data_IF_970573125625
#
_entry.id   IF_970573125625
#
_cell.length_a   1.000
_cell.length_b   1.000
_cell.length_c   1.000
_cell.angle_alpha   90.00
_cell.angle_beta   90.00
_cell.angle_gamma   90.00
#
_symmetry.space_group_name_H-M   'P 1'
#
loop_
_entity.id
_entity.type
_entity.pdbx_description
1 polymer ?
#
# COMPACT_ATOMS: atom_id res chain seq x y z
N UNK A 1 -40.57 -19.52 -3.98
CA UNK A 1 -40.88 -18.29 -4.55
C UNK A 1 -41.33 -17.28 -3.93
N UNK A 2 -42.13 -17.57 -3.18
CA UNK A 2 -42.83 -16.70 -2.28
C UNK A 2 -42.25 -16.58 -1.13
N UNK A 3 -41.47 -17.38 -0.67
CA UNK A 3 -41.22 -17.04 1.15
C UNK A 3 -40.04 -16.05 0.92
N UNK A 4 -39.20 -15.94 -0.20
CA UNK A 4 -38.74 -15.20 -0.42
C UNK A 4 -38.58 -13.54 -0.34
N UNK A 5 -39.81 -13.43 -1.15
CA UNK A 5 -40.48 -11.92 -1.25
C UNK A 5 -40.82 -11.83 -0.14
N UNK A 6 -41.55 -12.27 0.65
CA UNK A 6 -42.21 -11.95 2.35
C UNK A 6 -40.97 -11.26 3.35
N UNK A 7 -40.15 -12.00 3.36
CA UNK A 7 -38.75 -11.83 4.43
C UNK A 7 -38.12 -10.27 3.68
N UNK A 8 -38.02 -10.60 2.29
CA UNK A 8 -37.34 -9.15 2.08
C UNK A 8 -38.36 -8.13 1.86
N UNK A 9 -39.89 -7.63 1.90
CA UNK A 9 -40.44 -6.77 2.17
C UNK A 9 -40.61 -6.57 3.54
N UNK A 10 -40.56 -7.96 4.59
CA UNK A 10 -40.49 -7.14 6.26
C UNK A 10 -39.07 -6.80 6.63
N UNK A 11 -37.73 -6.85 6.32
CA UNK A 11 -37.20 -6.19 6.22
C UNK A 11 -36.80 -5.24 5.41
N UNK A 12 -37.67 -4.81 4.92
CA UNK A 12 -37.61 -3.13 4.21
C UNK A 12 -36.82 -3.38 2.70
N UNK A 13 -36.00 -3.97 2.67
CA UNK A 13 -35.70 -4.37 1.41
C UNK A 13 -36.16 -4.53 -0.30
N UNK A 14 -37.64 -4.28 0.29
CA UNK A 14 -38.59 -4.22 -1.25
C UNK A 14 -38.56 -2.85 -1.95
N UNK A 15 -38.06 -3.17 -3.18
CA UNK A 15 -37.83 -2.40 -4.36
C UNK A 15 -39.13 -0.86 -4.34
N UNK A 16 -39.87 -1.04 -4.33
CA UNK A 16 -41.06 -0.20 -3.65
C UNK A 16 -41.14 0.46 -2.30
N UNK A 17 -40.78 -0.03 -1.39
CA UNK A 17 -39.95 0.81 0.10
C UNK A 17 -39.19 1.44 -0.04
N UNK A 18 -37.90 0.92 -0.79
CA UNK A 18 -36.63 1.81 -0.73
C UNK A 18 -36.58 3.21 -1.76
N UNK A 19 -37.76 3.45 -1.90
CA UNK A 19 -38.48 4.76 -3.44
C UNK A 19 -37.52 4.81 -4.72
N UNK A 20 -36.99 3.49 -5.12
CA UNK A 20 -36.31 2.84 -6.08
C UNK A 20 -37.35 2.06 -6.75
N UNK A 21 -37.78 2.70 -8.17
CA UNK A 21 -38.39 2.48 -9.24
C UNK A 21 -37.35 1.62 -10.15
N UNK A 22 -37.79 0.19 -10.25
CA UNK A 22 -36.44 -0.23 -11.17
C UNK A 22 -36.99 -0.44 -12.21
N UNK A 23 -37.92 0.28 -12.95
CA UNK A 23 -38.54 0.37 -13.95
C UNK A 23 -37.90 1.72 -14.40
N UNK A 24 -36.98 2.86 -13.98
CA UNK A 24 -36.35 3.80 -14.60
C UNK A 24 -35.00 3.85 -14.64
N UNK A 25 -34.72 2.20 -13.71
CA UNK A 25 -33.10 2.74 -13.53
C UNK A 25 -32.59 1.27 -14.74
N UNK A 26 -33.24 0.62 -15.50
CA UNK A 26 -32.95 0.39 -16.79
C UNK A 26 -33.68 0.18 -17.57
N UNK A 27 -33.45 1.17 -18.57
CA UNK A 27 -34.74 1.29 -19.99
C UNK A 27 -34.75 0.66 -21.03
N UNK A 28 -35.16 0.09 -21.79
CA UNK A 28 -34.81 -0.62 -23.02
C UNK A 28 -33.57 -0.20 -23.69
N UNK A 29 -33.76 1.11 -24.00
CA UNK A 29 -32.45 1.24 -24.83
C UNK A 29 -31.01 1.00 -24.13
N UNK A 30 -31.18 0.70 -22.58
CA UNK A 30 -29.53 0.37 -22.23
C UNK A 30 -29.30 -1.20 -22.38
N UNK A 31 -30.25 -1.73 -22.81
CA UNK A 31 -29.97 -3.16 -23.50
C UNK A 31 -29.85 -2.99 -24.96
N UNK A 32 -29.85 -2.22 -25.60
CA UNK A 32 -28.77 -1.70 -26.80
C UNK A 32 -27.45 -1.57 -26.84
N UNK A 33 -26.83 -2.51 -27.67
CA UNK A 33 -25.51 -2.22 -27.29
C UNK A 33 -24.92 -1.64 -28.81
N UNK A 34 -24.60 -0.27 -28.51
CA UNK A 34 -24.07 0.54 -30.07
C UNK A 34 -23.49 -0.62 -30.54
N UNK A 35 -24.30 -0.35 -31.88
CA UNK A 35 -22.94 -1.45 -32.74
C UNK A 35 -22.18 -0.85 -32.98
N UNK A 36 -21.14 -1.94 -33.03
CA UNK A 36 -19.76 -1.82 -32.95
C UNK A 36 -19.19 -1.46 -34.34
N UNK A 37 -18.32 0.08 -34.35
CA UNK A 37 -18.06 0.64 -35.76
C UNK A 37 -16.78 -0.32 -35.20
N UNK A 38 -16.14 -0.88 -36.47
CA UNK A 38 -15.20 -1.64 -36.59
C UNK A 38 -13.78 -1.14 -35.66
N UNK A 39 -13.09 -1.82 -34.56
CA UNK A 39 -11.85 -2.16 -34.26
C UNK A 39 -11.84 -3.57 -33.15
N UNK A 40 -10.96 -4.51 -34.33
CA UNK A 40 -10.89 -5.58 -33.66
C UNK A 40 -9.96 -5.40 -32.79
N UNK A 41 -10.34 -6.13 -31.53
CA UNK A 41 -9.46 -6.79 -30.66
C UNK A 41 -10.41 -8.08 -30.24
N UNK A 42 -8.83 -8.94 -30.11
CA UNK A 42 -8.88 -10.33 -30.26
C UNK A 42 -9.42 -10.86 -28.91
N UNK A 43 -10.61 -10.87 -28.90
CA UNK A 43 -11.58 -11.78 -27.40
C UNK A 43 -11.26 -13.30 -27.87
N UNK A 44 -10.24 -14.00 -27.44
CA UNK A 44 -10.65 -15.44 -27.42
C UNK A 44 -11.48 -15.84 -26.75
N UNK A 45 -12.13 -17.03 -27.33
CA UNK A 45 -13.17 -17.69 -26.64
C UNK A 45 -12.89 -18.21 -25.10
N UNK A 46 -14.15 -17.97 -24.94
CA UNK A 46 -14.46 -18.71 -22.72
C UNK A 46 -13.45 -20.10 -23.35
N UNK A 47 -14.22 -20.86 -24.15
CA UNK A 47 -13.97 -22.41 -24.20
C UNK A 47 -12.12 -22.41 -24.11
N UNK A 48 -11.14 -21.55 -24.72
CA UNK A 48 -9.61 -21.98 -24.43
C UNK A 48 -9.23 -21.91 -23.15
N UNK A 49 -10.41 -21.06 -22.35
CA UNK A 49 -9.25 -20.99 -20.81
C UNK A 49 -10.33 -22.35 -19.79
N UNK A 50 -11.24 -22.88 -20.62
CA UNK A 50 -11.62 -24.30 -20.15
C UNK A 50 -10.25 -25.58 -20.12
N UNK A 51 -9.73 -25.56 -21.68
CA UNK A 51 -8.73 -26.62 -22.21
C UNK A 51 -7.21 -26.22 -21.28
N UNK A 52 -7.10 -24.72 -21.30
CA UNK A 52 -5.55 -24.56 -20.43
C UNK A 52 -5.68 -25.68 -18.97
N UNK A 53 -6.90 -25.77 -18.64
CA UNK A 53 -6.78 -25.68 -16.85
C UNK A 53 -6.49 -27.46 -16.44
N UNK A 54 -6.37 -28.34 -18.02
CA UNK A 54 -6.16 -29.41 -17.39
C UNK A 54 -5.09 -30.20 -17.07
N UNK A 55 -4.00 -28.91 -16.87
CA UNK A 55 -2.57 -29.29 -16.36
C UNK A 55 -2.33 -28.85 -15.17
N UNK A 56 -3.06 -28.00 -14.41
CA UNK A 56 -2.68 -27.58 -12.65
C UNK A 56 -4.07 -27.01 -11.93
N UNK A 57 -2.98 -26.93 -10.76
CA UNK A 57 -4.24 -26.28 -9.25
C UNK A 57 -4.71 -24.92 -10.40
N UNK A 58 -6.52 -24.85 -9.36
CA UNK A 58 -6.87 -23.78 -10.12
C UNK A 58 -6.58 -22.71 -9.08
N UNK A 59 -6.56 -21.45 -9.41
CA UNK A 59 -6.09 -20.27 -9.03
C UNK A 59 -6.62 -19.92 -7.89
N UNK A 60 -7.52 -20.47 -7.30
CA UNK A 60 -7.76 -20.56 -5.94
C UNK A 60 -6.79 -21.76 -5.27
N UNK A 61 -6.44 -22.74 -5.95
CA UNK A 61 -5.61 -24.06 -5.12
C UNK A 61 -4.93 -23.56 -4.76
N UNK A 62 -3.90 -22.81 -6.30
CA UNK A 62 -2.64 -22.26 -6.40
C UNK A 62 -2.23 -21.38 -5.42
N UNK A 63 -2.87 -20.16 -4.79
CA UNK A 63 -3.08 -19.22 -3.52
C UNK A 63 -3.01 -19.89 -2.37
N UNK A 64 -3.98 -21.14 -1.60
CA UNK A 64 -4.13 -21.99 -1.21
C UNK A 64 -2.98 -22.88 -0.67
N UNK A 65 -2.03 -23.43 -1.54
CA UNK A 65 -0.86 -23.94 -2.02
C UNK A 65 0.35 -23.01 -1.58
N UNK A 66 0.41 -22.02 -1.68
CA UNK A 66 1.10 -20.99 -1.49
C UNK A 66 1.54 -20.08 -0.13
N UNK A 67 -0.10 -20.29 0.36
CA UNK A 67 -0.13 -19.91 1.73
C UNK A 67 0.27 -20.77 2.50
N UNK A 68 -0.61 -22.24 2.35
CA UNK A 68 0.25 -23.55 3.28
C UNK A 68 2.10 -23.63 3.15
N UNK A 69 2.26 -23.36 1.87
CA UNK A 69 4.31 -23.59 1.74
C UNK A 69 4.80 -22.68 2.47
N UNK A 70 4.68 -21.39 2.63
CA UNK A 70 4.79 -20.08 3.59
C UNK A 70 4.70 -20.36 4.92
N UNK A 71 3.70 -20.96 5.86
CA UNK A 71 3.72 -21.35 6.79
C UNK A 71 3.96 -22.54 7.20
N UNK A 72 4.66 -23.49 6.52
CA UNK A 72 5.62 -24.54 6.69
C UNK A 72 7.00 -24.41 6.91
N UNK A 73 7.66 -22.82 6.04
CA UNK A 73 8.79 -22.61 5.33
C UNK A 73 9.18 -21.45 6.98
N UNK A 74 8.13 -20.66 7.45
CA UNK A 74 8.37 -20.07 8.70
C UNK A 74 8.39 -20.97 9.67
N UNK A 75 7.84 -22.26 10.27
CA UNK A 75 8.40 -22.98 11.22
C UNK A 75 9.53 -23.40 11.50
N UNK A 76 10.13 -23.52 10.48
CA UNK A 76 11.48 -24.37 10.44
C UNK A 76 13.00 -22.86 10.57
N UNK A 77 12.55 -21.85 10.30
CA UNK A 77 13.64 -20.75 10.23
C UNK A 77 13.75 -20.42 12.25
N UNK A 78 13.05 -21.54 13.36
CA UNK A 78 13.31 -21.08 14.37
C UNK A 78 13.88 -22.48 15.20
N UNK A 79 15.44 -22.62 14.05
CA UNK A 79 15.71 -23.77 14.85
C UNK A 79 17.57 -23.24 14.83
N UNK A 80 18.02 -22.76 15.40
CA UNK A 80 20.07 -22.40 15.85
C UNK A 80 20.51 -23.56 15.24
N UNK A 81 20.94 -23.23 14.37
CA UNK A 81 22.15 -24.01 13.55
C UNK A 81 23.71 -23.99 14.97
N UNK A 82 24.68 -24.36 15.79
CA UNK A 82 25.50 -25.00 15.98
C UNK A 82 26.93 -24.73 15.07
N UNK A 83 27.86 -24.63 15.32
CA UNK A 83 28.91 -24.42 14.41
C UNK A 83 29.43 -25.62 13.70
N UNK A 84 30.41 -25.23 12.80
CA UNK A 84 31.31 -26.66 11.84
C UNK A 84 30.79 -26.70 10.33
N UNK A 85 31.46 -26.47 9.38
CA UNK A 85 32.37 -26.94 8.15
C UNK A 85 31.52 -27.44 7.27
N UNK A 86 32.50 -26.66 6.15
CA UNK A 86 32.75 -26.96 4.86
C UNK A 86 31.65 -27.40 3.70
N UNK A 87 32.08 -26.27 2.68
CA UNK A 87 32.21 -26.52 1.31
C UNK A 87 30.97 -27.03 0.67
N UNK A 88 29.42 -26.16 0.05
CA UNK A 88 28.88 -26.64 -1.05
C UNK A 88 28.58 -25.25 -1.73
N UNK A 89 29.13 -25.02 -2.60
CA UNK A 89 28.74 -23.72 -3.24
C UNK A 89 27.25 -23.43 -3.97
N UNK A 90 26.29 -22.56 -3.60
CA UNK A 90 25.42 -21.89 -3.38
C UNK A 90 25.23 -21.13 -4.36
N UNK A 91 24.49 -21.90 -5.53
CA UNK A 91 23.50 -20.99 -6.75
C UNK A 91 23.09 -19.80 -6.38
N UNK A 92 23.79 -18.67 -7.05
CA UNK A 92 23.30 -17.67 -6.69
C UNK A 92 22.00 -17.25 -7.49
N UNK A 93 20.76 -17.76 -7.42
CA UNK A 93 19.47 -17.46 -8.77
C UNK A 93 19.23 -15.96 -8.79
N UNK A 94 19.88 -15.57 -10.22
CA UNK A 94 19.58 -14.09 -9.82
C UNK A 94 18.16 -13.76 -10.07
N UNK A 95 17.87 -13.10 -9.44
CA UNK A 95 16.90 -12.23 -9.27
C UNK A 95 16.80 -11.00 -10.39
N UNK A 96 16.21 -11.57 -11.71
CA UNK A 96 16.01 -10.63 -12.50
C UNK A 96 15.28 -9.40 -11.89
N UNK A 97 15.72 -8.68 -11.75
CA UNK A 97 14.59 -7.09 -11.18
C UNK A 97 15.05 -6.13 -12.58
N UNK A 98 13.82 -6.06 -13.24
CA UNK A 98 13.61 -5.23 -14.48
C UNK A 98 13.87 -3.81 -14.28
N UNK A 99 14.36 -3.11 -15.09
CA UNK A 99 15.26 -1.89 -14.85
C UNK A 99 14.23 -0.69 -15.20
N UNK A 100 13.34 -0.56 -14.42
CA UNK A 100 12.39 0.70 -14.73
C UNK A 100 13.00 2.14 -13.20
N UNK A 101 14.27 2.27 -13.33
CA UNK A 101 15.34 3.32 -12.56
C UNK A 101 15.42 4.91 -13.77
N UNK A 102 14.02 5.02 -14.27
CA UNK A 102 14.40 6.44 -15.40
C UNK A 102 13.15 7.10 -14.39
N UNK A 103 13.59 7.71 -12.85
CA UNK A 103 12.94 8.42 -12.21
C UNK A 103 14.44 9.07 -11.22
N UNK A 104 14.32 9.92 -12.09
CA UNK A 104 15.16 11.56 -11.46
C UNK A 104 15.86 11.71 -10.66
N UNK A 105 17.02 11.41 -10.60
CA UNK A 105 18.02 12.06 -9.46
C UNK A 105 17.44 13.17 -8.47
N UNK A 106 16.67 12.51 -7.76
CA UNK A 106 16.41 12.98 -6.14
C UNK A 106 17.41 12.98 -5.63
N UNK A 107 18.39 14.09 -5.86
CA UNK A 107 19.86 14.32 -4.71
C UNK A 107 19.17 14.12 -3.27
N UNK A 108 19.54 13.09 -3.13
CA UNK A 108 19.14 13.25 -1.35
C UNK A 108 20.28 13.78 -0.65
N UNK A 109 20.72 15.12 -1.20
CA UNK A 109 21.46 16.13 -0.54
C UNK A 109 20.67 16.53 0.32
N UNK A 110 21.75 16.26 1.99
CA UNK A 110 21.14 16.71 2.91
C UNK A 110 19.81 15.99 4.10
N UNK A 111 19.93 14.18 3.68
CA UNK A 111 19.26 14.20 5.70
C UNK A 111 20.31 14.98 5.70
N UNK A 112 20.38 16.29 6.85
CA UNK A 112 21.31 16.16 7.89
C UNK A 112 21.57 15.29 8.96
N UNK A 113 22.90 14.37 8.49
CA UNK A 113 23.29 13.02 8.95
C UNK A 113 23.36 13.09 10.64
N UNK A 114 23.05 14.04 11.39
CA UNK A 114 23.09 14.42 12.70
C UNK A 114 21.81 14.54 13.33
N UNK A 115 20.85 14.25 13.05
CA UNK A 115 19.74 14.11 13.99
C UNK A 115 18.75 13.13 14.88
N UNK A 116 20.00 12.12 15.24
CA UNK A 116 19.53 10.41 15.24
C UNK A 116 21.04 10.54 16.81
N UNK A 117 20.43 10.24 18.23
CA UNK A 117 21.20 9.50 19.17
C UNK A 117 22.33 9.04 19.03
N UNK A 118 23.42 8.55 19.50
CA UNK A 118 24.55 7.62 19.33
C UNK A 118 24.15 6.21 20.07
N UNK A 119 25.11 5.32 19.92
CA UNK A 119 24.49 4.16 20.68
C UNK A 119 24.54 4.25 21.93
N UNK A 120 25.12 5.76 22.53
CA UNK A 120 25.02 5.67 23.88
C UNK A 120 24.17 6.40 24.24
N UNK A 121 22.87 6.96 23.08
CA UNK A 121 22.05 7.82 23.58
C UNK A 121 21.95 9.20 23.71
N UNK A 122 23.66 9.54 23.32
CA UNK A 122 24.09 11.07 22.98
C UNK A 122 23.51 11.69 22.00
N UNK A 123 22.87 12.61 21.89
CA UNK A 123 22.87 13.41 20.66
C UNK A 123 23.73 14.21 20.68
N UNK A 124 24.29 14.61 19.12
CA UNK A 124 25.26 15.37 18.66
C UNK A 124 25.22 16.57 19.02
N UNK A 125 26.48 17.39 19.15
CA UNK A 125 25.90 18.89 19.53
C UNK A 125 25.44 19.42 17.99
N UNK A 126 25.62 18.83 17.22
CA UNK A 126 24.86 19.91 15.54
C UNK A 126 23.04 18.87 15.46
N UNK A 127 22.82 18.62 16.56
CA UNK A 127 21.42 18.37 16.71
C UNK A 127 20.48 19.33 17.20
N UNK A 128 20.55 20.59 16.65
CA UNK A 128 19.94 22.13 16.83
C UNK A 128 18.38 22.00 16.72
N UNK A 129 17.93 21.01 15.29
CA UNK A 129 16.35 20.85 15.47
C UNK A 129 15.63 19.92 15.76
N UNK A 130 14.48 19.51 15.72
CA UNK A 130 13.67 18.51 15.79
C UNK A 130 14.12 17.94 14.96
N UNK A 131 14.34 16.56 15.61
CA UNK A 131 14.81 15.46 14.34
C UNK A 131 14.32 14.98 12.96
N UNK A 132 12.94 14.95 13.10
CA UNK A 132 11.74 15.41 12.02
C UNK A 132 11.49 16.18 11.51
N UNK A 133 12.01 17.00 11.11
CA UNK A 133 11.94 18.93 10.41
C UNK A 133 11.80 18.30 8.92
N UNK A 134 13.62 17.86 8.55
CA UNK A 134 13.72 17.73 7.35
C UNK A 134 12.62 16.88 6.36
N UNK A 135 12.14 15.33 7.13
CA UNK A 135 11.20 14.23 6.99
C UNK A 135 10.15 15.33 6.76
N UNK A 136 9.65 16.37 7.51
CA UNK A 136 8.52 16.68 7.60
C UNK A 136 8.29 17.74 6.45
N UNK A 137 9.28 17.92 6.12
CA UNK A 137 9.47 19.48 5.14
C UNK A 137 8.97 18.62 3.36
N UNK A 138 10.06 17.18 3.63
CA UNK A 138 9.62 16.39 1.93
C UNK A 138 8.55 15.52 2.59
N UNK A 139 7.51 15.46 3.34
CA UNK A 139 6.34 15.13 2.73
C UNK A 139 5.27 16.35 2.94
N UNK A 140 5.65 16.94 3.03
CA UNK A 140 4.44 18.42 2.99
C UNK A 140 5.14 18.85 1.31
N UNK A 141 6.03 18.95 0.89
CA UNK A 141 6.09 18.67 -0.39
C UNK A 141 5.79 17.64 -1.75
N UNK A 142 5.94 16.33 -0.91
CA UNK A 142 5.27 15.62 -2.07
C UNK A 142 3.43 15.29 -1.48
N UNK A 143 3.12 16.29 -0.50
CA UNK A 143 1.47 16.61 -1.15
C UNK A 143 1.04 17.15 -2.21
N UNK A 144 2.03 17.51 -3.07
CA UNK A 144 2.17 18.36 -4.09
C UNK A 144 2.62 17.47 -5.55
N UNK A 145 2.62 16.01 -5.04
CA UNK A 145 2.55 15.60 -6.43
C UNK A 145 1.50 15.06 -7.74
N UNK A 146 2.56 15.11 -8.74
CA UNK A 146 1.41 14.53 -9.87
C UNK A 146 0.87 13.28 -9.79
N UNK A 147 1.81 12.24 -9.03
CA UNK A 147 1.35 10.58 -8.46
C UNK A 147 0.31 10.57 -7.25
N UNK A 148 -0.99 9.70 -7.55
CA UNK A 148 -1.61 10.15 -6.25
C UNK A 148 -1.42 8.93 -5.09
N UNK A 149 -0.31 8.11 -5.74
CA UNK A 149 0.12 7.12 -4.61
C UNK A 149 1.27 8.13 -3.40
N UNK A 150 1.92 9.31 -3.94
CA UNK A 150 2.63 9.74 -3.53
C UNK A 150 2.25 11.02 -2.36
N UNK A 151 0.94 11.19 -3.11
CA UNK A 151 0.18 12.35 -2.27
C UNK A 151 -0.56 11.73 -1.13
N UNK A 152 -1.16 10.29 -1.19
CA UNK A 152 -1.78 9.44 0.27
C UNK A 152 -0.85 8.91 0.80
N UNK A 153 0.45 8.35 0.61
CA UNK A 153 1.57 7.90 0.94
C UNK A 153 1.97 9.17 2.17
N UNK A 154 2.40 10.33 1.49
CA UNK A 154 2.92 11.52 2.35
C UNK A 154 1.57 11.71 3.13
N UNK A 155 0.39 12.08 2.90
CA UNK A 155 -0.74 12.51 3.97
C UNK A 155 -1.06 11.53 5.05
N UNK A 156 -0.77 10.33 4.97
CA UNK A 156 -0.74 9.32 5.54
C UNK A 156 0.38 9.26 6.61
N UNK A 157 1.70 9.46 6.28
CA UNK A 157 2.34 9.66 7.26
C UNK A 157 2.53 11.03 8.16
N UNK A 158 2.15 12.17 7.23
CA UNK A 158 1.94 13.31 8.26
C UNK A 158 0.85 13.25 9.33
N UNK A 159 0.00 12.68 9.24
CA UNK A 159 -1.14 12.50 10.34
C UNK A 159 -0.69 11.72 11.18
N UNK A 160 0.17 10.55 10.88
CA UNK A 160 0.76 9.45 11.98
C UNK A 160 1.91 10.43 13.07
N UNK A 161 2.89 11.47 11.79
CA UNK A 161 3.76 11.95 12.32
C UNK A 161 3.37 13.23 13.34
N UNK A 162 2.09 13.51 13.28
CA UNK A 162 2.01 14.52 14.00
C UNK A 162 1.00 14.26 14.96
N UNK A 163 0.27 13.02 15.16
CA UNK A 163 -0.22 12.02 16.57
C UNK A 163 0.97 11.84 17.46
N UNK A 164 1.76 11.23 16.66
CA UNK A 164 3.22 10.65 17.58
C UNK A 164 4.13 11.82 18.19
N UNK A 165 4.35 12.40 17.10
CA UNK A 165 5.40 13.32 17.47
C UNK A 165 5.42 15.07 17.18
N UNK A 166 4.35 15.29 16.91
CA UNK A 166 3.42 16.69 16.53
C UNK A 166 4.34 17.65 18.00
N UNK A 167 4.25 17.15 19.82
CA UNK A 167 4.46 17.85 20.71
C UNK A 167 5.81 18.35 20.81
N UNK A 168 6.91 18.16 19.18
CA UNK A 168 8.04 18.09 19.19
C UNK A 168 8.49 19.12 18.19
N UNK A 169 7.01 19.12 17.14
CA UNK A 169 7.90 20.25 15.79
C UNK A 169 7.84 21.80 16.42
N UNK A 170 9.12 22.04 15.70
CA UNK A 170 9.25 23.86 15.87
C UNK A 170 10.46 24.35 16.84
N UNK A 171 10.56 23.22 17.63
CA UNK A 171 11.23 23.44 18.80
C UNK A 171 12.89 23.22 18.19
N UNK A 172 13.77 23.98 18.78
CA UNK A 172 15.15 24.14 18.85
C UNK A 172 15.84 24.26 20.25
N UNK A 173 17.12 23.55 19.96
CA UNK A 173 18.54 23.72 21.18
C UNK A 173 18.71 25.53 20.98
N UNK A 174 18.87 26.18 22.13
CA UNK A 174 19.28 27.20 22.56
C UNK A 174 17.37 28.09 22.49
N UNK A 175 16.43 27.67 22.51
CA UNK A 175 15.00 28.34 22.57
C UNK A 175 14.44 28.31 24.09
N UNK A 176 14.22 29.60 24.60
CA UNK A 176 13.51 29.47 25.99
C UNK A 176 12.21 28.90 25.75
N UNK A 177 12.17 28.26 26.76
CA UNK A 177 10.65 27.49 27.00
C UNK A 177 8.89 28.26 26.39
N UNK A 178 9.41 29.15 26.55
CA UNK A 178 7.87 30.15 26.08
C UNK A 178 8.26 30.19 24.07
N UNK A 179 9.20 30.22 23.67
CA UNK A 179 9.67 30.44 22.33
C UNK A 179 9.25 28.98 21.80
N UNK A 180 9.45 28.00 22.18
CA UNK A 180 9.36 26.84 21.94
C UNK A 180 7.85 26.32 22.11
N UNK A 181 7.04 26.82 22.92
CA UNK A 181 5.48 26.62 22.61
C UNK A 181 5.20 27.41 21.72
N UNK A 182 5.61 29.25 21.55
CA UNK A 182 4.78 29.56 20.31
C UNK A 182 5.60 28.78 19.43
N UNK A 183 6.97 28.18 19.05
CA UNK A 183 6.92 28.03 17.69
C UNK A 183 6.89 26.43 17.31
N UNK A 184 5.47 25.29 18.52
CA UNK A 184 4.68 24.67 18.04
C UNK A 184 3.52 25.08 17.65
N UNK A 185 3.13 26.09 18.06
CA UNK A 185 1.74 26.79 18.02
C UNK A 185 1.14 27.03 16.46
#
# INVERSE_FOLDING_TARGET
>A
AQGSQLLTAKLGFHPRLMGIDTADLFTPEDLTLPSPSSSQSSKVPVDEHLSMSQGGLSRREMNRARRKARQSMSKQRSREPDEQDLNVEVARKRVKMEDVLAAEDRVIESVSSGAVPDVTGCWPETAMDWPLKAFSENLTQDLFSQKWEVRHGAATALRDLVRLHGRGAGKCRGMTNEEMRESNR
#
